data_IF_207268617054
#
_entry.id   IF_207268617054
#
_cell.length_a   1.000
_cell.length_b   1.000
_cell.length_c   1.000
_cell.angle_alpha   90.00
_cell.angle_beta   90.00
_cell.angle_gamma   90.00
#
_symmetry.space_group_name_H-M   'P 1'
#
loop_
_entity.id
_entity.type
_entity.pdbx_description
1 polymer ?
#
# COMPACT_ATOMS: atom_id res chain seq x y z
N UNK A 1 -1.23 -32.97 22.02
CA UNK A 1 -1.13 -32.32 23.18
C UNK A 1 0.39 -31.70 23.30
N UNK A 2 0.47 -30.49 23.11
CA UNK A 2 2.01 -29.23 23.95
C UNK A 2 2.46 -28.91 22.51
N UNK A 3 2.12 -27.88 21.72
CA UNK A 3 2.73 -26.77 21.64
C UNK A 3 2.01 -25.25 21.43
N UNK A 4 0.67 -25.68 21.45
CA UNK A 4 -0.02 -24.31 21.87
C UNK A 4 0.07 -23.10 23.15
N UNK A 5 1.21 -23.13 23.55
CA UNK A 5 1.71 -22.61 25.10
C UNK A 5 2.45 -21.67 24.92
N UNK A 6 3.05 -21.38 24.02
CA UNK A 6 4.08 -20.38 24.88
C UNK A 6 3.89 -18.90 24.11
N UNK A 7 2.96 -18.43 23.07
CA UNK A 7 2.51 -17.24 22.81
C UNK A 7 2.21 -16.02 23.54
N UNK A 8 1.36 -16.21 24.23
CA UNK A 8 0.68 -15.53 25.20
C UNK A 8 1.44 -14.71 25.57
N UNK A 9 2.75 -14.82 26.05
CA UNK A 9 3.40 -13.72 27.11
C UNK A 9 4.61 -12.62 27.06
N UNK A 10 4.51 -12.56 25.22
CA UNK A 10 4.85 -11.07 24.77
C UNK A 10 4.10 -10.13 24.49
N UNK A 11 3.61 -9.18 25.52
CA UNK A 11 2.49 -7.93 24.79
C UNK A 11 3.60 -7.34 23.34
N UNK A 12 3.88 -8.03 22.40
CA UNK A 12 4.52 -7.88 21.63
C UNK A 12 3.63 -7.50 20.04
N UNK A 13 3.11 -6.98 19.68
CA UNK A 13 2.16 -7.01 18.25
C UNK A 13 3.39 -7.62 17.17
N UNK A 14 4.26 -7.74 17.07
CA UNK A 14 5.23 -7.55 16.43
C UNK A 14 5.56 -8.78 15.76
N UNK A 15 5.29 -9.59 17.24
CA UNK A 15 5.56 -11.13 17.26
C UNK A 15 4.52 -12.38 16.30
N UNK A 16 4.61 -12.43 14.97
CA UNK A 16 3.83 -13.24 14.32
C UNK A 16 4.22 -14.86 13.42
N UNK A 17 3.84 -15.84 13.97
CA UNK A 17 4.19 -16.91 13.14
C UNK A 17 3.79 -16.62 11.45
N UNK A 18 4.73 -16.76 10.94
CA UNK A 18 4.19 -16.60 9.28
C UNK A 18 4.42 -18.19 9.45
N UNK A 19 3.14 -18.52 8.46
CA UNK A 19 2.87 -19.87 7.57
C UNK A 19 3.99 -19.56 6.34
N UNK A 20 4.59 -20.96 5.17
CA UNK A 20 5.48 -20.73 4.10
C UNK A 20 5.01 -19.61 3.18
N UNK A 21 3.49 -19.61 3.05
CA UNK A 21 2.89 -18.93 2.06
C UNK A 21 2.57 -17.01 2.27
N UNK A 22 2.49 -16.89 4.12
CA UNK A 22 2.64 -15.73 4.42
C UNK A 22 3.86 -15.18 4.15
N UNK A 23 5.07 -16.23 4.19
CA UNK A 23 6.43 -15.93 4.47
C UNK A 23 6.92 -15.12 3.13
N UNK A 24 6.76 -16.10 1.83
CA UNK A 24 6.60 -16.13 0.56
C UNK A 24 5.86 -14.18 -0.28
N UNK A 25 5.09 -14.31 0.12
CA UNK A 25 3.84 -12.78 0.49
C UNK A 25 4.44 -11.87 0.87
N UNK A 26 5.23 -12.17 1.83
CA UNK A 26 6.31 -11.63 2.56
C UNK A 26 7.88 -10.76 2.05
N UNK A 27 8.09 -11.92 1.75
CA UNK A 27 9.16 -11.85 0.83
C UNK A 27 9.31 -10.78 -0.56
N UNK A 28 7.93 -11.47 -0.85
CA UNK A 28 6.91 -10.66 -2.23
C UNK A 28 7.21 -9.32 -2.18
N UNK A 29 6.29 -8.18 -0.83
CA UNK A 29 6.62 -6.97 -0.93
C UNK A 29 7.76 -6.61 -0.60
N UNK A 30 8.75 -7.25 0.13
CA UNK A 30 9.96 -6.31 0.09
C UNK A 30 10.99 -6.92 -0.71
N UNK A 31 10.31 -7.58 -2.48
CA UNK A 31 10.77 -7.31 -3.84
C UNK A 31 10.06 -5.70 -3.89
N UNK A 32 8.81 -5.56 -3.76
CA UNK A 32 8.19 -4.22 -4.28
C UNK A 32 7.05 -5.26 -5.14
N UNK A 33 6.48 -6.18 -4.86
CA UNK A 33 5.76 -7.33 -5.68
C UNK A 33 4.93 -7.67 -4.57
N UNK A 34 3.78 -6.88 -4.51
CA UNK A 34 2.32 -7.61 -3.87
C UNK A 34 1.18 -7.70 -4.42
N UNK A 35 0.38 -8.91 -4.56
CA UNK A 35 -0.64 -9.02 -4.60
C UNK A 35 -2.39 -8.09 -3.70
N UNK A 36 -2.54 -7.57 -4.56
CA UNK A 36 -3.42 -6.36 -4.35
C UNK A 36 -4.40 -5.85 -5.60
N UNK A 37 -4.56 -5.05 -5.13
CA UNK A 37 -6.19 -3.91 -5.90
C UNK A 37 -5.49 -2.73 -6.57
N UNK A 38 -3.70 -2.21 -6.42
CA UNK A 38 -3.76 -1.01 -6.68
C UNK A 38 -3.82 0.05 -6.04
N UNK A 39 -4.23 0.11 -4.61
CA UNK A 39 -4.69 1.56 -4.49
C UNK A 39 -3.59 1.50 -2.69
N UNK A 40 -3.16 3.26 -2.65
CA UNK A 40 -3.11 3.67 -1.68
C UNK A 40 -4.43 3.72 -0.86
N UNK A 41 -3.89 3.55 0.50
CA UNK A 41 -4.66 3.91 1.54
C UNK A 41 -4.46 5.08 2.42
N UNK A 42 -5.06 5.30 3.24
CA UNK A 42 -4.69 6.41 4.16
C UNK A 42 -5.64 6.43 5.37
N UNK A 43 -5.64 7.23 6.66
CA UNK A 43 -6.47 7.36 7.70
C UNK A 43 -6.91 8.79 7.38
N UNK A 44 -8.27 8.67 7.55
CA UNK A 44 -9.37 9.80 8.34
C UNK A 44 -10.35 9.76 9.34
N UNK A 45 -10.93 10.92 10.00
CA UNK A 45 -11.50 10.96 11.57
C UNK A 45 -12.69 9.80 10.84
N UNK A 46 -13.35 9.38 10.06
CA UNK A 46 -14.20 8.31 9.49
C UNK A 46 -14.33 7.31 9.66
N UNK A 47 -12.80 6.75 9.13
CA UNK A 47 -11.81 5.17 9.34
C UNK A 47 -10.85 5.26 7.80
N UNK A 48 -10.73 4.18 7.29
CA UNK A 48 -9.74 4.19 6.16
C UNK A 48 -10.41 4.82 4.88
N UNK A 49 -9.30 5.54 3.85
CA UNK A 49 -9.79 5.52 2.59
C UNK A 49 -8.79 5.28 1.76
N UNK A 50 -9.19 5.75 0.31
CA UNK A 50 -8.60 5.78 -0.88
C UNK A 50 -7.48 6.73 -0.92
N UNK A 51 -6.62 6.72 -1.10
CA UNK A 51 -5.29 8.19 -0.91
C UNK A 51 -5.28 8.43 -2.17
N UNK A 52 -4.56 7.32 -3.26
CA UNK A 52 -4.58 7.38 -4.64
C UNK A 52 -4.70 6.21 -5.41
N UNK A 53 -5.10 5.93 -6.51
CA UNK A 53 -4.97 4.77 -6.92
C UNK A 53 -4.02 4.68 -8.83
N UNK A 54 -3.42 3.51 -8.21
CA UNK A 54 -2.53 3.18 -9.45
C UNK A 54 -2.82 2.90 -11.03
N UNK A 55 -2.77 3.91 -11.81
CA UNK A 55 -3.22 3.67 -13.15
C UNK A 55 -2.93 2.18 -13.59
N UNK A 56 -3.88 1.90 -14.62
CA UNK A 56 -3.80 0.55 -15.12
C UNK A 56 -4.00 -0.40 -14.15
N UNK A 57 -4.24 -0.32 -12.77
CA UNK A 57 -4.45 -1.51 -11.81
C UNK A 57 -6.39 -2.46 -11.93
N UNK A 58 -5.87 -2.75 -10.76
CA UNK A 58 -7.69 -3.53 -11.05
C UNK A 58 -8.78 -2.66 -10.19
N UNK A 59 -7.91 -1.57 -9.47
CA UNK A 59 -9.43 -0.39 -8.53
C UNK A 59 -9.49 0.40 -9.61
N UNK A 60 -8.52 0.57 -10.36
CA UNK A 60 -8.57 1.87 -11.66
C UNK A 60 -9.95 1.27 -12.70
N UNK A 61 -9.49 0.19 -12.73
CA UNK A 61 -10.30 -0.61 -13.73
C UNK A 61 -11.89 -0.93 -13.23
N UNK A 62 -11.95 -1.16 -11.73
CA UNK A 62 -13.08 -1.07 -11.03
C UNK A 62 -14.19 0.23 -10.32
N UNK A 63 -13.32 1.30 -11.35
CA UNK A 63 -13.76 3.07 -10.89
C UNK A 63 -13.80 3.39 -9.59
N UNK A 64 -12.35 2.96 -8.95
CA UNK A 64 -12.33 3.23 -7.14
C UNK A 64 -11.32 4.76 -7.27
N UNK A 65 -11.94 5.35 -6.65
CA UNK A 65 -10.91 6.47 -6.65
C UNK A 65 -10.44 7.46 -5.37
N UNK A 66 -9.78 8.42 -5.62
CA UNK A 66 -9.16 9.14 -4.28
C UNK A 66 -10.54 9.39 -3.46
N UNK A 67 -10.74 9.83 -2.52
CA UNK A 67 -11.70 10.07 -1.19
C UNK A 67 -12.76 8.66 -1.04
N UNK A 68 -12.92 7.79 -2.01
CA UNK A 68 -13.09 6.53 -1.24
C UNK A 68 -13.03 5.75 -0.19
N UNK A 69 -14.36 5.85 0.65
CA UNK A 69 -14.38 5.18 2.16
C UNK A 69 -14.38 3.75 2.06
N UNK A 70 -13.64 2.87 2.96
CA UNK A 70 -13.59 1.63 2.89
C UNK A 70 -14.81 1.66 4.16
N UNK A 71 -16.01 1.08 3.97
CA UNK A 71 -17.05 0.81 4.61
C UNK A 71 -16.88 -0.94 4.87
N UNK A 72 -16.81 -2.35 3.99
CA UNK A 72 -16.72 -3.41 4.03
C UNK A 72 -15.78 -4.25 3.40
N UNK A 73 -15.05 -5.33 3.94
CA UNK A 73 -14.52 -5.92 3.12
C UNK A 73 -14.83 -7.33 3.08
N UNK A 74 -14.78 -7.99 1.61
CA UNK A 74 -15.76 -9.70 2.01
C UNK A 74 -16.62 -9.61 3.23
N UNK A 75 -17.66 -8.26 3.48
CA UNK A 75 -18.92 -8.73 4.19
C UNK A 75 -18.37 -8.24 5.52
N UNK A 76 -17.37 -8.16 5.99
CA UNK A 76 -16.94 -7.62 7.22
C UNK A 76 -16.69 -5.84 7.42
N UNK A 77 -17.12 -5.22 8.64
CA UNK A 77 -17.13 -3.98 8.57
C UNK A 77 -15.93 -3.51 8.82
N UNK A 78 -15.27 -2.30 8.32
CA UNK A 78 -14.17 -2.15 8.36
C UNK A 78 -14.07 -0.40 8.44
N UNK A 79 -15.22 0.10 9.17
CA UNK A 79 -15.60 1.40 9.56
C UNK A 79 -14.24 1.69 10.40
N UNK A 80 -14.50 1.19 11.89
CA UNK A 80 -13.68 1.52 12.80
C UNK A 80 -12.13 0.82 12.51
N UNK A 81 -11.36 0.21 11.46
CA UNK A 81 -10.16 -0.35 10.99
C UNK A 81 -9.50 0.50 10.87
N UNK A 82 -7.72 0.65 11.08
CA UNK A 82 -7.15 1.66 10.70
C UNK A 82 -6.42 1.01 9.69
N UNK A 83 -6.00 1.62 8.71
CA UNK A 83 -5.65 1.17 7.11
C UNK A 83 -4.57 0.28 7.07
N UNK A 84 -3.98 0.02 7.90
CA UNK A 84 -2.95 -1.34 7.90
C UNK A 84 -3.50 -2.56 7.44
N UNK A 85 -4.79 -2.88 8.86
CA UNK A 85 -5.47 -3.80 8.65
C UNK A 85 -6.29 -4.16 7.28
N UNK A 86 -6.55 -2.80 7.23
CA UNK A 86 -7.38 -2.98 5.98
C UNK A 86 -6.79 -3.60 4.89
N UNK A 87 -5.80 -2.66 4.46
CA UNK A 87 -4.84 -3.19 3.21
C UNK A 87 -4.76 -4.61 3.70
N UNK A 88 -4.33 -5.03 4.22
CA UNK A 88 -3.95 -6.96 5.14
C UNK A 88 -5.25 -7.45 4.68
N UNK A 89 -6.28 -7.08 4.83
CA UNK A 89 -7.64 -7.95 4.06
C UNK A 89 -8.00 -7.16 3.23
N UNK A 90 -7.44 -6.53 2.26
CA UNK A 90 -7.51 -6.13 0.61
C UNK A 90 -6.32 -7.19 0.20
N UNK A 91 -5.51 -7.17 1.04
CA UNK A 91 -4.12 -8.00 -0.30
C UNK A 91 -4.93 -9.99 -0.11
N UNK A 92 -4.35 -10.20 -0.87
CA UNK A 92 -4.49 -12.22 -0.79
C UNK A 92 -4.02 -12.51 -2.29
N UNK A 93 -3.94 -13.76 -2.26
CA UNK A 93 -2.99 -14.18 -3.48
C UNK A 93 -3.89 -13.78 -4.99
N UNK A 94 -2.84 -13.58 -5.89
CA UNK A 94 -3.15 -13.07 -7.27
C UNK A 94 -4.21 -13.86 -7.92
N UNK A 95 -4.93 -13.77 -8.91
CA UNK A 95 -6.31 -13.89 -9.16
C UNK A 95 -7.30 -14.19 -8.25
N UNK A 96 -7.16 -14.17 -7.35
CA UNK A 96 -8.56 -13.90 -6.52
C UNK A 96 -9.41 -12.51 -6.00
N UNK A 97 -10.38 -12.95 -5.99
CA UNK A 97 -11.84 -12.08 -5.92
C UNK A 97 -11.49 -11.21 -4.34
N UNK A 98 -11.84 -10.42 -4.00
CA UNK A 98 -11.49 -9.07 -3.22
C UNK A 98 -12.90 -8.46 -3.08
N UNK A 99 -14.36 -8.36 -2.41
CA UNK A 99 -15.88 -7.92 -2.16
C UNK A 99 -15.35 -6.87 -1.91
N UNK A 100 -15.29 -5.36 -2.40
CA UNK A 100 -15.10 -4.18 -1.33
C UNK A 100 -16.77 -3.27 -1.72
N UNK A 101 -16.89 -2.56 -0.45
CA UNK A 101 -18.08 -1.57 -0.09
C UNK A 101 -17.74 -0.49 0.20
N UNK A 102 -17.17 0.53 -0.77
CA UNK A 102 -17.05 2.07 -0.63
C UNK A 102 -18.39 2.87 -0.21
N UNK A 103 -17.83 3.62 0.32
CA UNK A 103 -18.57 5.39 0.36
C UNK A 103 -17.68 6.47 -0.34
N UNK A 104 -18.94 7.06 -1.79
CA UNK A 104 -18.62 7.79 -2.01
C UNK A 104 -19.54 9.26 -2.03
N UNK A 105 -18.98 10.57 -1.16
CA UNK A 105 -20.11 11.40 -0.61
C UNK A 105 -21.68 10.49 0.13
N UNK A 106 -22.26 10.85 -0.33
CA UNK A 106 -23.42 10.65 0.13
C UNK A 106 -24.10 8.53 -0.45
N UNK A 107 -22.93 8.11 -1.15
CA UNK A 107 -23.53 7.13 -1.96
C UNK A 107 -22.68 6.01 -1.79
N UNK A 108 -23.25 4.68 -1.91
CA UNK A 108 -22.20 3.67 -1.84
C UNK A 108 -22.53 2.95 -2.72
N UNK A 109 -20.90 2.08 -3.37
CA UNK A 109 -21.39 1.29 -4.41
C UNK A 109 -19.73 -0.20 -3.67
N UNK A 110 -20.57 -1.71 -4.30
CA UNK A 110 -19.69 -2.59 -3.86
C UNK A 110 -18.85 -2.95 -5.27
N UNK A 111 -17.43 -2.73 -4.94
CA UNK A 111 -16.52 -3.55 -6.11
C UNK A 111 -16.19 -4.58 -6.08
N UNK A 112 -16.19 -5.48 -7.03
CA UNK A 112 -15.66 -6.90 -6.88
C UNK A 112 -14.47 -6.89 -7.76
N UNK A 113 -12.98 -7.26 -7.13
CA UNK A 113 -12.04 -6.69 -7.50
C UNK A 113 -10.90 -8.17 -7.85
N UNK A 114 -10.23 -8.41 -8.85
CA UNK A 114 -9.59 -9.72 -9.11
C UNK A 114 -8.20 -8.94 -8.54
N UNK A 115 -7.58 -9.48 -7.66
CA UNK A 115 -6.15 -9.21 -7.42
C UNK A 115 -5.27 -9.61 -8.38
N UNK A 116 -4.14 -8.60 -8.54
CA UNK A 116 -3.15 -8.95 -9.83
C UNK A 116 -1.87 -8.24 -9.19
N UNK A 117 -0.98 -9.13 -9.76
CA UNK A 117 0.69 -8.67 -9.06
C UNK A 117 0.65 -7.27 -9.77
N UNK A 118 0.74 -6.23 -8.10
CA UNK A 118 0.93 -4.97 -8.77
C UNK A 118 2.69 -4.67 -8.47
N UNK A 119 2.98 -4.51 -9.29
CA UNK A 119 4.00 -3.88 -9.68
C UNK A 119 4.35 -1.91 -9.98
N UNK A 120 4.37 -1.65 -8.13
CA UNK A 120 4.60 0.00 -8.26
C UNK A 120 6.14 0.19 -8.44
N UNK A 121 6.65 1.15 -9.37
CA UNK A 121 7.98 1.52 -8.91
C UNK A 121 8.12 1.98 -7.81
N UNK A 122 8.97 1.78 -7.21
CA UNK A 122 9.70 1.77 -5.75
C UNK A 122 10.09 3.56 -5.63
N UNK A 123 10.21 4.00 -6.30
CA UNK A 123 10.20 5.47 -6.47
C UNK A 123 10.04 6.58 -7.55
N UNK A 124 9.13 7.23 -7.89
CA UNK A 124 8.88 8.25 -8.36
C UNK A 124 9.25 9.43 -8.74
N UNK A 125 9.87 10.64 -9.12
CA UNK A 125 10.43 12.16 -9.71
C UNK A 125 9.64 12.79 -10.36
N UNK A 126 9.33 14.07 -10.44
CA UNK A 126 8.83 14.95 -11.05
C UNK A 126 9.38 16.26 -10.43
N UNK A 127 9.57 17.62 -11.50
CA UNK A 127 9.35 19.00 -10.87
C UNK A 127 8.49 19.74 -10.95
N UNK A 128 8.33 20.34 -8.96
CA UNK A 128 7.32 21.07 -9.35
C UNK A 128 7.49 22.72 -9.64
N UNK A 129 6.11 23.65 -9.28
CA UNK A 129 6.62 25.06 -9.36
C UNK A 129 7.67 25.09 -7.97
N UNK A 130 8.39 26.71 -9.10
CA UNK A 130 9.27 27.10 -7.85
C UNK A 130 10.85 26.23 -8.04
N UNK A 131 10.89 25.57 -9.24
CA UNK A 131 12.29 24.58 -9.15
C UNK A 131 12.40 23.54 -8.31
N UNK A 132 11.47 23.06 -7.64
CA UNK A 132 11.37 21.97 -6.71
C UNK A 132 11.50 20.66 -7.13
N UNK A 133 12.16 19.66 -6.39
CA UNK A 133 12.26 18.59 -7.04
C UNK A 133 11.53 17.51 -6.15
N UNK A 134 10.76 16.97 -7.01
CA UNK A 134 9.99 15.72 -5.62
C UNK A 134 9.67 14.58 -6.10
N UNK A 135 10.38 13.94 -4.97
CA UNK A 135 10.78 12.01 -5.30
C UNK A 135 9.67 11.62 -4.08
N UNK A 136 8.78 10.59 -4.76
CA UNK A 136 7.93 9.76 -3.61
C UNK A 136 8.42 8.58 -3.90
N UNK A 137 8.83 8.10 -2.51
CA UNK A 137 9.49 6.83 -2.24
C UNK A 137 8.50 5.99 -1.65
N UNK A 138 8.05 5.54 -2.15
CA UNK A 138 6.42 3.93 -2.07
C UNK A 138 7.04 3.11 -1.09
N UNK A 139 7.99 2.72 -0.92
CA UNK A 139 8.52 1.54 0.21
C UNK A 139 10.11 1.40 -0.10
N UNK A 140 10.41 1.28 0.76
CA UNK A 140 12.29 0.56 1.66
C UNK A 140 11.81 -0.93 0.93
N UNK A 141 12.00 -0.98 -0.85
CA UNK A 141 12.50 -2.37 -0.87
C UNK A 141 13.65 -2.76 -1.12
N UNK A 142 14.37 -3.77 -1.41
CA UNK A 142 15.82 -3.96 -1.77
C UNK A 142 16.12 -3.33 -2.83
N UNK A 143 15.58 -2.64 -3.38
CA UNK A 143 16.28 -1.77 -4.48
C UNK A 143 15.79 -0.08 -4.34
N UNK A 144 15.51 0.10 -3.17
CA UNK A 144 14.83 1.38 -3.01
C UNK A 144 16.04 2.58 -2.58
N UNK A 145 17.44 1.98 -2.06
CA UNK A 145 18.11 3.12 -2.51
C UNK A 145 18.61 3.18 -4.08
N UNK A 146 18.65 2.09 -4.76
CA UNK A 146 19.00 2.48 -6.37
C UNK A 146 17.59 3.37 -7.14
N UNK A 147 16.64 2.98 -6.78
CA UNK A 147 15.31 3.50 -7.57
C UNK A 147 15.30 5.33 -6.94
N UNK A 148 15.73 5.66 -5.73
CA UNK A 148 16.00 6.37 -5.18
C UNK A 148 16.60 7.62 -6.09
N UNK A 149 18.28 7.25 -6.22
CA UNK A 149 19.18 7.59 -7.07
C UNK A 149 18.76 8.42 -7.63
N UNK A 150 18.24 6.99 -8.77
CA UNK A 150 17.74 6.84 -10.20
C UNK A 150 16.49 8.40 -10.46
N UNK A 151 15.98 8.57 -9.62
CA UNK A 151 14.55 9.32 -9.27
C UNK A 151 15.57 10.47 -9.25
N UNK A 152 16.65 10.77 -7.92
CA UNK A 152 17.58 12.03 -8.03
C UNK A 152 18.11 12.60 -9.13
N UNK A 153 18.88 11.65 -9.93
CA UNK A 153 19.80 11.73 -11.03
C UNK A 153 18.88 12.24 -12.59
N UNK A 154 17.48 11.97 -12.55
CA UNK A 154 16.39 12.42 -13.35
C UNK A 154 16.22 14.21 -13.11
N UNK A 155 16.33 14.24 -11.92
CA UNK A 155 15.97 15.91 -11.40
C UNK A 155 17.23 16.63 -11.58
N UNK A 156 18.27 16.31 -11.10
CA UNK A 156 19.64 16.98 -10.72
C UNK A 156 20.13 17.66 -12.14
N UNK A 157 20.18 17.37 -13.49
CA UNK A 157 19.91 18.31 -14.67
C UNK A 157 19.00 19.40 -14.52
N UNK A 158 18.00 19.55 -14.01
CA UNK A 158 17.18 21.03 -14.20
C UNK A 158 17.88 21.95 -12.98
N UNK A 159 18.61 21.89 -12.16
CA UNK A 159 19.46 22.38 -11.10
C UNK A 159 17.87 22.81 -10.45
N UNK A 160 17.34 21.62 -9.29
CA UNK A 160 16.65 21.96 -8.45
C UNK A 160 17.10 23.22 -7.10
N UNK A 161 16.43 23.83 -6.99
CA UNK A 161 16.64 24.51 -5.72
C UNK A 161 16.81 24.08 -4.18
N UNK A 162 15.81 22.88 -4.52
CA UNK A 162 15.83 21.87 -3.28
C UNK A 162 14.80 20.60 -3.48
N UNK A 163 14.69 20.05 -2.79
CA UNK A 163 13.82 18.11 -2.99
C UNK A 163 12.95 18.10 -1.53
N UNK A 164 11.78 17.88 -2.31
CA UNK A 164 10.67 17.37 -1.52
C UNK A 164 10.85 15.67 -1.58
N UNK A 165 11.17 14.90 -0.15
CA UNK A 165 11.06 13.72 -0.18
C UNK A 165 9.42 13.17 0.48
N UNK A 166 8.54 12.84 -0.29
CA UNK A 166 7.15 12.37 -0.02
C UNK A 166 7.59 10.81 0.53
N UNK A 167 7.45 10.58 1.48
CA UNK A 167 7.52 8.94 2.58
C UNK A 167 5.68 8.78 2.75
N UNK A 168 4.60 9.88 2.91
CA UNK A 168 3.68 9.53 2.91
C UNK A 168 3.38 8.06 2.65
N UNK A 169 1.93 7.57 3.06
CA UNK A 169 1.79 6.08 2.80
C UNK A 169 3.06 4.56 2.79
N UNK A 170 3.97 5.41 2.35
CA UNK A 170 5.33 4.22 2.55
C UNK A 170 5.43 3.58 4.13
N UNK A 171 4.44 2.14 3.91
CA UNK A 171 4.79 1.61 4.94
C UNK A 171 5.86 0.83 5.94
N UNK A 172 7.23 1.55 5.38
CA UNK A 172 8.61 0.65 5.62
C UNK A 172 9.48 -0.15 4.91
N UNK A 173 9.87 -1.15 5.15
CA UNK A 173 10.44 -2.22 4.34
C UNK A 173 12.20 -2.36 4.96
N UNK A 174 12.39 -3.20 4.00
CA UNK A 174 14.27 -3.32 4.49
C UNK A 174 15.26 -2.21 4.98
N UNK A 175 15.88 -2.57 5.66
CA UNK A 175 16.53 -1.55 6.58
C UNK A 175 18.11 -1.85 6.49
N UNK A 176 18.28 -2.61 5.99
CA UNK A 176 19.89 -3.25 5.75
C UNK A 176 20.28 -2.64 4.51
#
# INVERSE_FOLDING_TARGET
GGINGITGALNDPYTQYYTPSQYQAFQADLNGQYAGIGAELGATPTGSEVVSVFPGTPAAKAGVKPGDVFLKVNGKDVTQTNPNNVAAMVRGPAGSVVTIVFGRGSTTFTAKITREMITIPTATSKMLPGNIGYISLFQFSSNAGSAFMNALNKLTPNHPKGYIIDLRGNPGGYVN
#
